data_IF_361870783134
#
_entry.id   IF_361870783134
#
_cell.length_a   1.000
_cell.length_b   1.000
_cell.length_c   1.000
_cell.angle_alpha   90.00
_cell.angle_beta   90.00
_cell.angle_gamma   90.00
#
_symmetry.space_group_name_H-M   'P 1'
#
loop_
_entity.id
_entity.type
_entity.pdbx_description
1 polymer ?
#
# COMPACT_ATOMS: atom_id res chain seq x y z
N UNK A 1 -18.22 -3.96 -4.87
CA UNK A 1 -17.19 -4.13 -6.01
C UNK A 1 -16.08 -4.16 -5.48
N UNK A 2 -15.01 -5.24 -5.88
CA UNK A 2 -13.93 -5.10 -4.95
C UNK A 2 -12.71 -4.33 -5.02
N UNK A 3 -12.60 -3.93 -4.20
CA UNK A 3 -11.42 -2.36 -4.54
C UNK A 3 -9.91 -3.13 -3.60
N UNK A 4 -8.88 -3.07 -4.51
CA UNK A 4 -6.96 -3.20 -4.33
C UNK A 4 -7.16 -1.77 -3.33
N UNK A 5 -5.82 -1.71 -2.74
CA UNK A 5 -5.17 -0.79 -2.45
C UNK A 5 -3.81 -1.17 -2.66
N UNK A 6 -2.73 0.04 -3.30
CA UNK A 6 -1.24 -0.30 -3.56
C UNK A 6 -1.01 0.97 -2.41
N UNK A 7 -0.19 1.05 -1.30
CA UNK A 7 0.97 1.89 -0.58
C UNK A 7 1.57 1.85 -0.76
N UNK A 8 2.19 2.49 -1.96
CA UNK A 8 4.07 2.91 -2.21
C UNK A 8 4.50 3.77 -1.25
N UNK A 9 5.39 3.35 -0.21
CA UNK A 9 6.30 4.30 0.48
C UNK A 9 7.57 4.45 0.50
N UNK A 10 7.56 5.65 0.48
CA UNK A 10 8.68 6.29 -0.01
C UNK A 10 9.28 6.70 1.42
N UNK A 11 10.78 6.84 1.23
CA UNK A 11 11.29 6.73 2.49
C UNK A 11 12.21 5.51 3.32
N UNK A 12 13.36 5.34 3.63
CA UNK A 12 13.74 4.37 4.17
C UNK A 12 12.86 3.43 5.70
N UNK A 13 12.30 2.55 5.80
CA UNK A 13 11.59 1.85 6.96
C UNK A 13 12.01 1.84 8.21
N UNK A 14 11.71 2.59 9.21
CA UNK A 14 12.25 2.41 10.51
C UNK A 14 12.57 1.17 10.97
N UNK A 15 13.73 0.83 12.07
CA UNK A 15 14.01 -0.63 12.05
C UNK A 15 13.03 -1.33 12.44
N UNK A 16 12.09 -1.16 13.73
CA UNK A 16 11.36 -1.75 14.16
C UNK A 16 9.73 -1.61 13.30
N UNK A 17 10.07 -1.79 11.72
CA UNK A 17 8.88 -1.45 10.77
C UNK A 17 8.21 -2.87 10.82
N UNK A 18 7.18 -3.40 10.93
CA UNK A 18 6.35 -4.57 10.64
C UNK A 18 4.95 -4.51 9.61
N UNK A 19 5.34 -4.74 8.81
CA UNK A 19 4.72 -4.81 7.47
C UNK A 19 3.07 -5.33 7.99
N UNK A 20 2.86 -6.25 9.21
CA UNK A 20 1.20 -6.83 9.39
C UNK A 20 0.77 -5.92 10.28
N UNK A 21 1.34 -5.23 11.16
CA UNK A 21 0.66 -4.49 11.95
C UNK A 21 0.59 -3.05 11.06
N UNK A 22 1.55 -2.55 9.95
CA UNK A 22 0.68 -1.44 9.77
C UNK A 22 -0.62 -1.86 8.23
N UNK A 23 -0.30 -2.91 7.84
CA UNK A 23 -1.53 -3.64 6.90
C UNK A 23 -2.64 -3.59 8.14
N UNK A 24 -2.91 -3.83 9.42
CA UNK A 24 -3.68 -4.07 10.01
C UNK A 24 -4.71 -2.37 10.46
N UNK A 25 -3.47 -1.23 10.46
CA UNK A 25 -3.75 -0.26 10.94
C UNK A 25 -4.77 0.76 9.67
N UNK A 26 -3.68 0.31 8.71
CA UNK A 26 -4.08 0.55 7.09
C UNK A 26 -5.44 0.01 6.85
N UNK A 27 -5.78 -1.27 7.05
CA UNK A 27 -8.06 -1.72 6.97
C UNK A 27 -8.08 -1.37 8.10
N UNK A 28 -7.98 -0.71 9.27
CA UNK A 28 -8.95 -0.26 10.23
C UNK A 28 -8.82 1.57 9.28
N UNK A 29 -8.20 1.89 8.71
CA UNK A 29 -8.20 3.08 7.98
C UNK A 29 -9.28 3.32 6.67
N UNK A 30 -9.24 2.20 5.90
CA UNK A 30 -8.98 2.42 4.41
C UNK A 30 -10.42 1.28 4.33
N UNK A 31 -11.19 1.15 3.49
CA UNK A 31 -11.96 0.41 2.71
C UNK A 31 -11.75 -0.30 1.61
N UNK A 32 -10.67 -1.19 1.67
CA UNK A 32 -10.06 -1.72 0.51
C UNK A 32 -10.00 -3.46 1.42
N UNK A 33 -10.43 -4.24 0.70
CA UNK A 33 -10.59 -5.44 0.29
C UNK A 33 -9.52 -6.50 0.50
N UNK A 34 -8.41 -5.83 -0.12
CA UNK A 34 -6.85 -6.08 -0.19
C UNK A 34 -6.07 -4.95 -0.42
N UNK A 35 -4.85 -5.40 -0.02
CA UNK A 35 -3.62 -4.31 0.36
C UNK A 35 -2.46 -4.78 0.23
N UNK A 36 -1.52 -3.92 -0.68
CA UNK A 36 0.03 -4.24 -0.67
C UNK A 36 0.56 -3.20 -0.44
N UNK A 37 1.60 -3.67 0.22
CA UNK A 37 2.53 -2.35 0.76
C UNK A 37 3.79 -2.34 0.33
N UNK A 38 4.42 -1.68 -1.06
CA UNK A 38 5.65 -1.48 -1.31
C UNK A 38 6.85 -0.50 -0.47
N UNK A 39 7.78 -1.08 -0.34
CA UNK A 39 8.59 -0.59 0.32
C UNK A 39 10.21 -0.19 -0.01
N UNK A 40 11.31 0.11 0.37
CA UNK A 40 12.57 0.11 -0.12
C UNK A 40 13.26 -1.31 0.07
N UNK A 41 12.50 -2.11 0.98
CA UNK A 41 13.09 -3.63 1.41
C UNK A 41 11.89 -4.20 0.46
N UNK A 42 11.54 -3.88 -0.31
CA UNK A 42 10.36 -5.03 -0.85
C UNK A 42 11.10 -5.22 -2.51
N UNK A 43 12.23 -4.83 -2.55
CA UNK A 43 13.56 -4.90 -3.63
C UNK A 43 12.76 -5.20 -4.78
N UNK A 44 12.76 -6.10 -5.61
CA UNK A 44 12.54 -6.05 -7.17
C UNK A 44 11.27 -5.63 -7.35
N UNK A 45 9.86 -5.86 -5.61
CA UNK A 45 8.70 -6.28 -6.18
C UNK A 45 8.33 -4.60 -6.24
N UNK A 46 7.26 -4.48 -7.41
CA UNK A 46 7.53 -2.60 -7.70
C UNK A 46 5.47 -2.37 -7.64
N UNK A 47 4.96 -1.42 -8.38
CA UNK A 47 3.57 -0.63 -7.89
C UNK A 47 3.21 -1.78 -9.14
N UNK A 48 3.87 -1.89 -10.38
CA UNK A 48 3.04 -2.95 -11.44
C UNK A 48 2.81 -3.69 -10.90
N UNK A 49 4.02 -5.09 -10.28
CA UNK A 49 3.79 -6.53 -9.60
C UNK A 49 2.33 -6.36 -8.64
N UNK A 50 2.35 -5.72 -7.94
CA UNK A 50 1.09 -5.39 -6.89
C UNK A 50 -0.02 -5.14 -7.76
N UNK A 51 0.32 -4.06 -8.75
CA UNK A 51 -1.35 -3.88 -9.66
C UNK A 51 -2.10 -5.35 -10.18
N UNK A 52 -0.66 -6.05 -11.02
CA UNK A 52 -1.29 -7.53 -11.38
C UNK A 52 -0.91 -8.20 -10.45
N UNK A 53 -0.87 -8.40 -9.30
CA UNK A 53 -1.14 -9.61 -8.13
C UNK A 53 -2.73 -9.15 -7.90
N UNK A 54 -2.77 -8.18 -7.63
CA UNK A 54 -4.77 -7.49 -7.26
C UNK A 54 -5.17 -7.78 -8.34
N UNK A 55 -5.01 -7.31 -9.71
CA UNK A 55 -5.82 -7.79 -10.97
C UNK A 55 -6.04 -9.45 -10.81
N UNK A 56 -4.85 -10.18 -10.48
CA UNK A 56 -5.52 -11.28 -10.79
C UNK A 56 -6.19 -12.43 -9.87
N UNK A 57 -6.23 -11.27 -8.68
CA UNK A 57 -6.93 -11.84 -7.43
C UNK A 57 -8.53 -11.16 -7.42
N UNK A 58 -9.08 -10.79 -8.32
CA UNK A 58 -10.22 -9.89 -9.39
C UNK A 58 -10.54 -8.66 -8.36
N UNK A 59 -9.94 -8.13 -8.33
CA UNK A 59 -10.02 -6.60 -7.84
C UNK A 59 -10.57 -5.90 -8.68
N UNK A 60 -11.38 -5.27 -8.61
CA UNK A 60 -12.01 -4.39 -10.05
C UNK A 60 -11.88 -2.81 -9.89
N UNK A 61 -11.29 -2.36 -8.90
CA UNK A 61 -11.01 -0.74 -8.90
C UNK A 61 -9.71 -1.04 -7.71
N UNK A 62 -8.42 -0.51 -8.03
CA UNK A 62 -7.00 -0.27 -7.73
C UNK A 62 -6.74 0.75 -7.69
N UNK A 63 -6.42 1.47 -6.29
CA UNK A 63 -6.26 2.66 -6.41
C UNK A 63 -4.60 2.62 -5.65
N UNK A 64 -3.67 3.38 -6.34
CA UNK A 64 -2.56 3.75 -5.37
C UNK A 64 -2.35 5.18 -4.41
N UNK A 65 -1.82 4.90 -3.30
CA UNK A 65 -1.32 6.07 -2.19
C UNK A 65 -0.09 6.04 -2.22
N UNK A 66 0.51 7.07 -2.08
CA UNK A 66 1.76 7.46 -1.41
C UNK A 66 1.60 7.31 0.16
N UNK A 67 2.64 6.33 1.06
CA UNK A 67 2.78 6.58 2.45
C UNK A 67 4.11 6.97 2.80
N UNK A 68 4.59 7.74 3.65
CA UNK A 68 5.52 8.44 4.05
C UNK A 68 5.87 7.73 5.79
N UNK A 69 7.05 7.77 5.99
CA UNK A 69 7.27 7.28 7.59
C UNK A 69 7.45 8.83 8.12
N UNK A 70 6.65 8.83 9.21
CA UNK A 70 7.18 9.99 10.12
C UNK A 70 8.51 9.79 11.11
N UNK A 71 9.44 10.92 11.63
CA UNK A 71 9.78 10.81 11.92
C UNK A 71 9.62 10.03 13.36
N UNK A 72 8.49 9.66 14.11
CA UNK A 72 8.19 8.61 14.76
C UNK A 72 7.98 7.36 14.46
N UNK A 73 8.23 7.17 12.93
CA UNK A 73 8.15 5.75 12.67
C UNK A 73 6.75 4.95 12.05
N UNK A 74 5.63 5.86 12.32
CA UNK A 74 4.46 5.26 11.96
C UNK A 74 3.92 5.92 10.75
N UNK A 75 3.91 4.49 9.55
CA UNK A 75 3.44 5.07 8.33
C UNK A 75 1.98 6.11 8.19
N UNK A 76 2.08 7.20 7.23
CA UNK A 76 1.18 8.74 6.63
C UNK A 76 0.90 8.10 5.53
N UNK A 77 0.04 8.18 5.25
CA UNK A 77 -1.03 8.15 3.86
C UNK A 77 -1.40 9.46 3.31
N UNK A 78 -0.78 9.89 2.16
CA UNK A 78 -0.72 11.25 1.71
C UNK A 78 -2.16 11.08 0.62
N UNK A 79 -3.07 12.73 0.74
CA UNK A 79 -4.42 12.47 0.18
C UNK A 79 -4.10 12.44 -1.08
N UNK A 80 -3.15 12.46 -1.95
CA UNK A 80 -3.00 12.40 -3.41
C UNK A 80 -3.28 10.48 -3.66
N UNK A 81 -4.61 10.60 -4.27
CA UNK A 81 -4.75 9.15 -4.78
C UNK A 81 -4.45 8.92 -6.37
N UNK A 82 -4.06 7.60 -6.88
CA UNK A 82 -3.86 7.74 -8.68
C UNK A 82 -4.34 6.51 -8.70
N UNK A 83 -5.72 6.25 -9.04
CA UNK A 83 -6.91 5.15 -9.63
C UNK A 83 -6.05 4.62 -10.67
N UNK A 84 -5.52 3.29 -10.81
CA UNK A 84 -4.75 2.31 -11.42
C UNK A 84 -5.60 1.50 -12.99
N UNK A 85 -6.87 1.48 -11.82
CA UNK A 85 -7.67 0.41 -12.86
C UNK A 85 -9.11 0.99 -11.90
N UNK A 86 -10.06 1.32 -13.07
CA UNK A 86 -11.64 1.45 -12.27
C UNK A 86 -12.81 2.34 -13.46
#
# INVERSE_FOLDING_TARGET
>A
MKTGLIVYVVGTEPVDWDADSELRAIKQSCRADLIEIITVKSGHFDVLDAWWSLLTRGMKRIVCIIGEFTPNGNLTLKERKLCLCG
#
